data_IF_367151493712
#
_entry.id   IF_367151493712
#
_cell.length_a   1.000
_cell.length_b   1.000
_cell.length_c   1.000
_cell.angle_alpha   90.00
_cell.angle_beta   90.00
_cell.angle_gamma   90.00
#
_symmetry.space_group_name_H-M   'P 1'
#
loop_
_entity.id
_entity.type
_entity.pdbx_description
1 polymer ?
#
# COMPACT_ATOMS: atom_id res chain seq x y z
N UNK A 1 -11.19 -0.07 47.21
CA UNK A 1 -12.17 -1.40 46.69
C UNK A 1 -13.31 -0.12 46.62
N UNK A 2 -13.94 0.01 45.27
CA UNK A 2 -14.13 -0.11 43.90
C UNK A 2 -14.02 0.99 43.04
N UNK A 3 -13.23 0.69 41.86
CA UNK A 3 -13.35 2.23 40.96
C UNK A 3 -14.41 2.10 40.29
N UNK A 4 -14.80 3.59 39.71
CA UNK A 4 -15.96 3.46 39.00
C UNK A 4 -15.98 3.83 37.95
N UNK A 5 -16.75 3.04 36.72
CA UNK A 5 -17.44 3.56 35.82
C UNK A 5 -16.50 4.60 34.76
N UNK A 6 -16.22 3.97 33.99
CA UNK A 6 -15.47 4.34 32.13
C UNK A 6 -16.78 4.61 31.43
N UNK A 7 -17.13 5.33 31.05
CA UNK A 7 -17.52 5.72 29.88
C UNK A 7 -17.63 5.24 28.69
N UNK A 8 -18.04 4.92 27.74
CA UNK A 8 -18.70 3.81 26.55
C UNK A 8 -18.99 5.44 25.86
N UNK A 9 -17.51 5.53 24.84
CA UNK A 9 -17.25 6.49 23.96
C UNK A 9 -18.53 6.39 23.06
N UNK A 10 -19.57 6.39 22.67
CA UNK A 10 -20.57 7.19 21.54
C UNK A 10 -19.53 7.69 20.42
N UNK A 11 -19.14 7.24 19.05
CA UNK A 11 -19.02 7.38 18.13
C UNK A 11 -20.40 8.04 17.42
N UNK A 12 -20.54 9.22 17.35
CA UNK A 12 -21.35 10.00 17.25
C UNK A 12 -21.65 9.70 15.31
N UNK A 13 -22.42 8.91 15.14
CA UNK A 13 -22.43 9.05 13.44
C UNK A 13 -22.98 10.75 13.23
N UNK A 14 -22.30 11.47 12.57
CA UNK A 14 -22.29 11.96 11.53
C UNK A 14 -22.98 11.77 10.13
N UNK A 15 -23.69 12.37 9.95
CA UNK A 15 -24.76 12.41 8.99
C UNK A 15 -23.67 12.61 7.97
N UNK A 16 -23.00 12.44 6.89
CA UNK A 16 -22.00 12.84 5.83
C UNK A 16 -22.80 13.51 4.76
N UNK A 17 -23.80 14.53 4.58
CA UNK A 17 -24.25 14.54 3.41
C UNK A 17 -23.18 14.41 2.02
N UNK A 18 -23.70 13.37 0.88
CA UNK A 18 -23.42 14.05 -0.54
C UNK A 18 -22.36 14.47 -0.67
N UNK A 19 -21.24 14.37 -0.25
CA UNK A 19 -19.61 14.27 -0.96
C UNK A 19 -19.02 13.05 -0.37
N UNK A 20 -18.63 11.89 -1.44
CA UNK A 20 -17.94 11.03 -1.48
C UNK A 20 -16.97 10.87 -0.52
N UNK A 21 -16.96 10.16 0.61
CA UNK A 21 -15.57 9.78 1.12
C UNK A 21 -14.60 9.76 0.21
N UNK A 22 -13.32 9.82 -0.45
CA UNK A 22 -12.64 9.61 -1.13
C UNK A 22 -12.38 8.41 -1.31
N UNK A 23 -13.07 7.25 -1.86
CA UNK A 23 -12.88 5.88 -2.10
C UNK A 23 -10.98 5.64 -1.95
N UNK A 24 -10.46 4.81 -1.27
CA UNK A 24 -8.75 5.43 -1.67
C UNK A 24 -8.47 4.64 -2.57
N UNK A 25 -8.70 4.85 -4.22
CA UNK A 25 -8.42 4.29 -5.41
C UNK A 25 -7.45 3.88 -5.62
N UNK A 26 -7.39 2.29 -5.40
CA UNK A 26 -6.16 1.43 -4.76
C UNK A 26 -5.83 0.95 -6.96
N UNK A 27 -4.40 0.92 -7.60
CA UNK A 27 -4.14 0.15 -8.47
C UNK A 27 -3.52 -0.84 -7.87
N UNK A 28 -3.33 -1.94 -8.86
CA UNK A 28 -1.74 -2.50 -9.02
C UNK A 28 -0.58 -2.35 -9.51
N UNK A 29 0.26 -2.41 -9.00
CA UNK A 29 1.49 -2.33 -9.05
C UNK A 29 2.55 -2.90 -9.22
N UNK A 30 3.63 -2.81 -9.76
CA UNK A 30 5.35 -3.93 -9.67
C UNK A 30 6.03 -2.99 -9.04
N UNK A 31 6.41 -3.00 -7.93
CA UNK A 31 7.78 -2.72 -6.72
C UNK A 31 8.61 -3.66 -7.55
N UNK A 32 9.55 -2.59 -7.95
CA UNK A 32 11.48 -3.07 -8.08
C UNK A 32 12.26 -2.49 -7.54
N UNK A 33 12.94 -3.20 -6.56
CA UNK A 33 14.33 -2.77 -5.61
C UNK A 33 15.10 -2.70 -6.64
N UNK A 34 15.99 -2.41 -6.01
CA UNK A 34 17.81 -1.62 -6.40
C UNK A 34 18.43 -3.44 -6.17
N UNK A 35 19.20 -3.72 -6.60
CA UNK A 35 20.18 -4.96 -6.46
C UNK A 35 20.99 -4.98 -4.95
N UNK A 36 20.94 -3.33 -4.77
CA UNK A 36 22.08 -3.15 -3.55
C UNK A 36 21.12 -3.49 -2.17
N UNK A 37 19.61 -3.36 -2.34
CA UNK A 37 18.58 -2.75 -1.03
C UNK A 37 18.75 -4.38 -0.54
N UNK A 38 18.53 -4.45 0.88
CA UNK A 38 18.63 -5.62 1.74
C UNK A 38 17.12 -6.16 1.66
N UNK A 39 17.29 -7.32 2.27
CA UNK A 39 15.95 -7.81 2.62
C UNK A 39 15.17 -7.56 4.06
N UNK A 40 15.79 -6.72 4.92
CA UNK A 40 15.45 -5.81 5.70
C UNK A 40 14.71 -4.39 5.16
N UNK A 41 15.50 -3.49 4.18
CA UNK A 41 14.64 -2.99 3.44
C UNK A 41 13.63 -3.16 2.90
N UNK A 42 13.54 -4.43 2.42
CA UNK A 42 12.14 -4.53 1.35
C UNK A 42 11.19 -4.56 2.97
N UNK A 43 11.57 -5.56 3.50
CA UNK A 43 10.21 -5.84 4.10
C UNK A 43 9.99 -4.60 4.69
N UNK A 44 10.54 -3.44 5.36
CA UNK A 44 10.36 -2.07 5.91
C UNK A 44 9.43 -1.56 4.47
N UNK A 45 9.37 -1.87 3.71
CA UNK A 45 8.76 -0.80 2.40
C UNK A 45 7.49 -1.83 2.15
N UNK A 46 7.32 -3.17 3.26
CA UNK A 46 6.10 -3.74 2.70
C UNK A 46 5.38 -3.20 3.64
N UNK A 47 5.75 -3.14 5.20
CA UNK A 47 5.28 -2.66 5.95
C UNK A 47 4.86 -1.43 5.97
N UNK A 48 5.48 -0.53 5.27
CA UNK A 48 4.75 1.03 4.76
C UNK A 48 3.41 0.70 3.92
N UNK A 49 4.00 0.14 2.96
CA UNK A 49 2.70 -0.24 2.02
C UNK A 49 1.29 -0.70 3.12
N UNK A 50 1.68 -1.36 3.77
CA UNK A 50 0.32 -2.09 4.30
C UNK A 50 -0.12 -1.48 4.93
N UNK A 51 0.78 -0.02 6.07
CA UNK A 51 0.41 0.51 6.88
C UNK A 51 -0.31 2.08 5.87
N UNK A 52 -0.10 2.09 4.80
CA UNK A 52 -0.82 2.84 3.64
C UNK A 52 -2.17 2.68 3.46
N UNK A 53 -2.37 0.82 3.71
CA UNK A 53 -3.87 0.72 3.26
C UNK A 53 -3.61 -0.12 1.72
N UNK A 54 -2.43 -0.24 1.56
CA UNK A 54 -1.91 -1.04 0.24
C UNK A 54 -2.14 -2.56 0.68
N UNK A 55 -1.99 -3.44 0.14
CA UNK A 55 -1.88 -5.29 0.32
C UNK A 55 -0.67 -5.64 -0.47
N UNK A 56 0.23 -6.45 -0.22
CA UNK A 56 1.46 -7.42 -0.70
C UNK A 56 0.29 -7.89 -1.85
N UNK A 57 1.18 -8.36 -2.82
CA UNK A 57 0.83 -9.24 -4.03
C UNK A 57 2.02 -10.22 -4.08
N UNK A 58 2.43 -10.20 -5.15
CA UNK A 58 3.52 -11.96 -5.78
C UNK A 58 4.82 -11.15 -5.41
N UNK A 59 5.49 -11.79 -4.50
CA UNK A 59 6.99 -11.85 -5.17
C UNK A 59 7.69 -12.35 -6.31
N UNK A 60 8.74 -11.40 -6.84
CA UNK A 60 9.52 -11.56 -7.48
C UNK A 60 10.78 -11.87 -7.04
N UNK A 61 11.54 -13.09 -7.19
CA UNK A 61 13.27 -13.52 -6.33
C UNK A 61 13.92 -13.77 -7.03
N UNK A 62 13.93 -14.00 -8.59
CA UNK A 62 14.67 -14.87 -9.53
C UNK A 62 14.89 -13.86 -10.52
N UNK A 63 13.86 -13.30 -11.42
CA UNK A 63 14.53 -12.36 -12.61
C UNK A 63 14.46 -10.96 -11.86
N UNK A 64 13.56 -10.35 -11.30
CA UNK A 64 13.38 -9.28 -10.72
C UNK A 64 13.34 -9.24 -9.42
N UNK A 65 14.08 -8.31 -8.45
CA UNK A 65 14.10 -8.12 -7.10
C UNK A 65 12.73 -7.00 -7.00
N UNK A 66 11.41 -7.29 -6.32
CA UNK A 66 10.14 -6.97 -6.33
C UNK A 66 9.26 -7.54 -5.65
N UNK A 67 8.15 -7.02 -5.73
CA UNK A 67 6.64 -7.75 -5.60
C UNK A 67 5.64 -6.86 -6.30
N UNK A 68 4.32 -7.97 -6.55
CA UNK A 68 3.24 -6.82 -6.92
C UNK A 68 3.03 -6.31 -5.78
N UNK A 69 1.96 -4.99 -5.83
CA UNK A 69 0.89 -4.75 -4.46
C UNK A 69 -0.30 -3.63 -5.13
N UNK A 70 -1.15 -3.89 -4.60
CA UNK A 70 -2.19 -2.84 -4.73
C UNK A 70 -1.76 -1.73 -3.61
N UNK A 71 -1.72 -0.70 -4.25
CA UNK A 71 -1.17 0.20 -3.49
C UNK A 71 -2.20 1.80 -4.16
N UNK A 72 -2.31 2.30 -2.94
CA UNK A 72 -3.48 3.81 -2.53
C UNK A 72 -2.90 4.70 -3.86
N UNK A 73 -3.68 5.54 -4.70
CA UNK A 73 -2.54 6.09 -5.77
C UNK A 73 -1.59 7.48 -5.17
N UNK A 74 -2.47 8.23 -3.86
CA UNK A 74 -1.64 8.80 -3.56
C UNK A 74 -0.07 9.01 -2.73
N UNK A 75 -0.02 7.54 -2.28
CA UNK A 75 1.33 7.40 -1.93
C UNK A 75 1.90 6.51 -3.05
N UNK A 76 2.15 6.87 -4.05
CA UNK A 76 3.13 6.05 -5.37
C UNK A 76 4.15 7.05 -5.19
N UNK A 77 3.90 8.31 -5.49
CA UNK A 77 4.85 9.31 -5.63
C UNK A 77 5.73 8.85 -3.98
N UNK A 78 5.48 9.02 -2.83
CA UNK A 78 6.08 9.32 -1.90
C UNK A 78 7.12 8.02 -1.54
N UNK A 79 6.51 6.39 -1.82
CA UNK A 79 6.95 5.51 -2.18
C UNK A 79 7.83 5.71 -3.36
N UNK A 80 7.98 6.32 -4.34
CA UNK A 80 9.12 6.27 -5.07
C UNK A 80 9.96 7.01 -5.12
N UNK A 81 9.63 7.91 -4.04
CA UNK A 81 11.16 8.84 -3.72
C UNK A 81 11.91 7.77 -2.50
N UNK A 82 11.40 6.71 -2.45
CA UNK A 82 12.77 5.62 -1.48
C UNK A 82 14.08 5.47 -2.44
N UNK A 83 15.10 5.48 -1.42
CA UNK A 83 16.38 5.48 -1.70
C UNK A 83 16.39 3.63 -2.51
N UNK A 84 15.47 2.94 -1.51
CA UNK A 84 15.47 1.35 -1.72
C UNK A 84 14.99 1.19 -3.73
N UNK A 85 14.04 1.97 -3.73
CA UNK A 85 13.20 1.21 -5.05
C UNK A 85 13.92 1.31 -6.17
N UNK A 86 14.10 0.95 -7.09
CA UNK A 86 14.25 1.66 -8.58
C UNK A 86 13.50 2.11 -9.18
N UNK A 87 11.77 1.51 -9.04
CA UNK A 87 10.50 2.05 -10.21
C UNK A 87 10.00 1.16 -9.42
N UNK A 88 8.64 1.84 -9.93
CA UNK A 88 6.85 1.06 -9.23
C UNK A 88 6.00 1.80 -10.52
N UNK A 89 5.86 0.45 -11.53
CA UNK A 89 5.44 0.55 -12.81
C UNK A 89 3.54 -0.12 -12.77
N UNK A 90 2.70 0.73 -13.18
CA UNK A 90 1.46 0.16 -12.93
C UNK A 90 1.40 -0.82 -13.99
N UNK A 91 0.60 -2.30 -13.29
CA UNK A 91 0.32 -3.24 -13.76
C UNK A 91 -0.97 -3.50 -14.79
N UNK A 92 -0.34 -3.50 -15.90
CA UNK A 92 -1.47 -3.79 -17.22
C UNK A 92 -1.92 -5.32 -17.53
N UNK A 93 -3.15 -5.40 -18.13
CA UNK A 93 -4.13 -6.47 -18.76
C UNK A 93 -3.72 -6.44 -20.33
N UNK A 94 -2.60 -7.19 -20.62
CA UNK A 94 -1.80 -7.66 -22.13
C UNK A 94 -3.10 -8.66 -22.54
N UNK A 95 -3.40 -8.62 -23.81
CA UNK A 95 -4.33 -9.50 -24.61
C UNK A 95 -3.12 -10.10 -25.55
N UNK A 96 -4.12 -11.34 -26.05
CA UNK A 96 -3.52 -12.07 -27.37
C UNK A 96 -3.90 -11.30 -28.51
N UNK A 97 -2.85 -11.33 -29.51
CA UNK A 97 -2.91 -10.71 -30.67
C UNK A 97 -3.86 -11.69 -31.42
N UNK A 98 -4.55 -11.71 -32.35
CA UNK A 98 -5.45 -12.72 -33.52
C UNK A 98 -5.12 -12.23 -34.61
#
# INVERSE_FOLDING_TARGET
>A
MKFATIVALLVSAVAVSGAAIPQEESQSYIVVFKSTTTAEAIEQVEKDIVGFGGKIGQHYDTVLKGFSAWIPTQVVSTLSASPFIAYIEEDAKVTTQI
#
